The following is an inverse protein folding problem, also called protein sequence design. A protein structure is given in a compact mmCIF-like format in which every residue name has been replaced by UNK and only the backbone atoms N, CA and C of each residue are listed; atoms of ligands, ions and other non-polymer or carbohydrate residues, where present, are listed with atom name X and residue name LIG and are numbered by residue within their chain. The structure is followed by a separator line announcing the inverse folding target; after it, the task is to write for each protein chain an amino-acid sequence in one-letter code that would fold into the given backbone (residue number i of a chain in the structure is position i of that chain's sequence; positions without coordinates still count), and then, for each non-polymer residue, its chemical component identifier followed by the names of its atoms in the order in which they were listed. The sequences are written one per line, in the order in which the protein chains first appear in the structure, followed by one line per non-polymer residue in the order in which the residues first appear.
data_IF_864866966261
#
_entry.id   IF_864866966261
#
_cell.length_a   1.000
_cell.length_b   1.000
_cell.length_c   1.000
_cell.angle_alpha   90.00
_cell.angle_beta   90.00
_cell.angle_gamma   90.00
#
_symmetry.space_group_name_H-M   'P 1'
#
loop_
_entity.id
_entity.type
_entity.pdbx_description
1 polymer ?
#
# COMPACT_ATOMS: atom_id res chain seq x y z
N UNK A 1 -21.80 5.59 3.13
CA UNK A 1 -21.33 3.91 2.63
C UNK A 1 -20.23 3.85 2.66
N UNK A 2 -19.33 2.80 3.15
CA UNK A 2 -18.10 1.97 2.71
C UNK A 2 -17.52 2.28 1.51
N UNK A 3 -16.50 2.56 1.57
CA UNK A 3 -15.83 2.22 0.50
C UNK A 3 -14.71 0.74 0.28
N UNK A 4 -14.87 0.45 -1.28
CA UNK A 4 -13.87 -0.29 -1.16
C UNK A 4 -12.59 0.16 -1.87
N UNK A 5 -11.59 0.04 -1.96
CA UNK A 5 -10.20 0.21 -1.47
C UNK A 5 -8.97 -1.28 -1.87
N UNK A 6 -7.28 -0.64 -2.35
CA UNK A 6 -7.15 -1.57 -2.50
C UNK A 6 -5.74 -0.83 -1.91
N UNK A 7 -4.65 -1.96 -1.42
CA UNK A 7 -2.92 -1.45 -1.02
C UNK A 7 -2.59 -2.54 -1.24
N UNK A 8 -1.00 -2.36 -1.67
CA UNK A 8 -0.04 -3.35 -1.99
C UNK A 8 1.21 -3.36 -0.93
N UNK A 9 1.08 -4.72 -0.59
CA UNK A 9 2.99 -4.89 0.06
C UNK A 9 3.39 -5.35 -1.17
N UNK A 10 4.46 -4.56 -1.42
CA UNK A 10 5.08 -4.60 -2.90
C UNK A 10 6.72 -4.91 -1.88
N UNK A 11 7.29 -6.19 -2.05
CA UNK A 11 8.56 -6.17 -1.38
C UNK A 11 9.69 -6.69 -2.93
N UNK A 12 11.25 -6.26 -1.90
CA UNK A 12 12.23 -5.94 -2.73
C UNK A 12 12.46 -7.58 -1.94
N UNK A 13 13.25 -8.62 -2.97
CA UNK A 13 12.98 -10.23 -2.79
C UNK A 13 14.09 -11.17 -2.51
N UNK A 14 15.51 -10.14 -1.78
CA UNK A 14 16.41 -10.90 -0.60
C UNK A 14 16.16 -11.73 0.39
N UNK A 15 16.64 -12.71 0.29
CA UNK A 15 15.99 -13.76 1.14
C UNK A 15 16.35 -12.87 3.07
N UNK A 16 15.60 -12.83 3.86
CA UNK A 16 16.33 -12.50 5.22
C UNK A 16 16.08 -11.18 5.91
N UNK A 17 15.90 -10.39 4.25
CA UNK A 17 15.83 -8.60 4.36
C UNK A 17 14.90 -8.54 3.86
N UNK A 18 13.49 -8.39 4.14
CA UNK A 18 12.61 -8.06 3.13
C UNK A 18 12.23 -6.69 3.72
N UNK A 19 12.26 -5.97 2.29
CA UNK A 19 11.82 -4.46 1.91
C UNK A 19 10.24 -4.05 1.64
N UNK A 20 9.50 -3.55 2.20
CA UNK A 20 8.50 -3.02 1.35
C UNK A 20 8.44 -1.69 0.88
N UNK A 21 7.30 -1.20 -0.41
CA UNK A 21 7.52 0.05 -0.96
C UNK A 21 6.44 0.62 -0.51
N UNK A 22 7.22 2.03 -0.03
CA UNK A 22 6.39 2.90 0.67
C UNK A 22 6.11 4.30 -0.48
N UNK A 23 4.80 4.78 -0.18
CA UNK A 23 4.93 6.11 -1.13
C UNK A 23 4.77 7.39 0.10
N UNK A 24 4.69 8.39 -0.23
CA UNK A 24 4.41 9.45 0.97
C UNK A 24 3.52 10.51 -0.11
N UNK A 25 2.85 10.84 0.85
CA UNK A 25 1.30 11.77 0.36
C UNK A 25 1.66 12.79 0.15
N UNK A 26 1.17 13.53 -0.57
CA UNK A 26 0.95 15.04 -1.09
C UNK A 26 -0.08 15.59 -0.61
N UNK A 27 -1.11 14.61 -0.64
CA UNK A 27 -2.23 15.15 -0.21
C UNK A 27 -3.21 14.88 0.75
N UNK A 28 -3.98 15.70 1.07
CA UNK A 28 -5.45 15.10 2.13
C UNK A 28 -5.58 13.78 1.59
N UNK A 29 -6.45 12.93 2.33
CA UNK A 29 -5.68 13.01 4.26
C UNK A 29 -4.36 12.14 4.32
N UNK A 30 -3.72 12.76 5.56
CA UNK A 30 -2.76 12.44 6.53
C UNK A 30 -1.67 12.42 5.32
N UNK A 31 -1.84 13.86 4.86
CA UNK A 31 -0.33 14.65 3.74
C UNK A 31 0.76 14.69 4.74
N UNK A 32 1.86 14.08 3.80
CA UNK A 32 3.02 13.86 4.41
C UNK A 32 3.56 12.84 4.87
N UNK A 33 2.48 11.78 5.02
CA UNK A 33 2.85 10.64 6.05
C UNK A 33 3.23 9.84 4.75
N UNK A 34 3.90 8.46 5.29
CA UNK A 34 3.83 7.42 4.37
C UNK A 34 3.06 6.20 4.40
N UNK A 35 2.66 5.89 3.28
CA UNK A 35 1.98 4.41 3.48
C UNK A 35 2.04 3.60 2.42
N UNK A 36 1.41 2.68 2.12
CA UNK A 36 1.38 1.91 1.10
C UNK A 36 0.64 1.95 -0.19
N UNK A 37 1.35 2.10 -1.18
CA UNK A 37 0.74 2.27 -2.83
C UNK A 37 -0.43 1.98 -2.71
N UNK A 38 -1.72 2.29 -3.30
CA UNK A 38 -3.34 2.07 -3.48
C UNK A 38 -4.06 3.14 -3.63
N UNK A 39 -4.99 2.66 -3.77
CA UNK A 39 -6.32 3.65 -3.99
C UNK A 39 -7.64 3.03 -4.22
N UNK A 40 -8.81 3.84 -4.68
CA UNK A 40 -10.02 3.44 -4.57
C UNK A 40 -10.13 2.48 -6.13
N UNK A 41 -10.73 1.46 -6.30
CA UNK A 41 -11.77 0.91 -6.99
C UNK A 41 -12.26 0.97 -7.91
N UNK A 42 -12.34 1.57 -9.77
CA UNK A 42 -12.49 2.58 -10.13
C UNK A 42 -13.93 1.55 -10.52
N UNK A 43 -15.14 2.17 -10.98
CA UNK A 43 -16.62 1.59 -11.61
C UNK A 43 -15.93 0.52 -12.38
N UNK A 44 -16.33 -0.85 -12.42
CA UNK A 44 -16.38 -2.15 -13.07
C UNK A 44 -15.33 -2.48 -13.27
N UNK A 45 -14.34 -2.04 -12.21
CA UNK A 45 -12.74 -2.94 -12.02
C UNK A 45 -12.97 -3.69 -11.31
N UNK A 46 -12.12 -4.65 -11.53
CA UNK A 46 -11.78 -5.87 -10.37
C UNK A 46 -10.89 -5.55 -9.53
N UNK A 47 -10.54 -6.01 -8.22
CA UNK A 47 -9.95 -5.30 -7.43
C UNK A 47 -8.11 -5.36 -7.55
N UNK A 48 -8.10 -6.92 -8.47
CA UNK A 48 -7.01 -7.31 -8.71
C UNK A 48 -6.22 -6.24 -10.18
N UNK A 49 -6.59 -5.58 -10.77
CA UNK A 49 -6.58 -4.74 -12.02
C UNK A 49 -6.05 -3.49 -11.41
N UNK A 50 -7.26 -2.96 -10.13
CA UNK A 50 -6.88 -1.93 -9.36
C UNK A 50 -5.92 -1.63 -8.70
N UNK A 51 -5.17 -3.01 -8.24
CA UNK A 51 -4.29 -2.31 -7.59
C UNK A 51 -2.62 -2.81 -8.59
N UNK A 52 -2.94 -2.97 -9.86
CA UNK A 52 -2.09 -3.29 -10.28
C UNK A 52 -1.91 -1.97 -11.47
N UNK A 53 -3.10 -1.02 -11.25
CA UNK A 53 -3.16 0.31 -12.10
C UNK A 53 -2.29 0.79 -11.05
N UNK A 54 -3.04 0.99 -9.75
CA UNK A 54 -2.65 2.01 -9.03
C UNK A 54 -1.06 1.82 -8.61
N UNK A 55 -0.31 0.88 -8.49
CA UNK A 55 0.68 0.73 -8.16
C UNK A 55 1.95 1.25 -9.54
N UNK A 56 1.24 1.04 -10.52
CA UNK A 56 1.74 1.60 -12.10
C UNK A 56 1.62 3.35 -12.10
N UNK A 57 0.83 3.41 -11.64
CA UNK A 57 0.07 4.97 -11.70
C UNK A 57 1.13 5.90 -10.41
N UNK A 58 1.30 5.33 -9.51
CA UNK A 58 2.23 5.69 -8.45
C UNK A 58 3.63 5.53 -8.50
N UNK A 59 4.18 4.20 -8.86
CA UNK A 59 5.26 4.16 -9.25
C UNK A 59 6.34 4.16 -10.07
N UNK A 60 5.15 3.46 -11.58
CA UNK A 60 5.85 3.04 -12.57
C UNK A 60 6.39 1.78 -12.66
N UNK A 61 6.34 1.08 -11.40
CA UNK A 61 6.37 -0.47 -11.80
C UNK A 61 5.23 -1.03 -11.80
N UNK A 62 5.46 -2.40 -12.72
CA UNK A 62 4.78 -3.65 -12.94
C UNK A 62 4.29 -4.59 -11.70
N UNK A 63 3.65 -4.49 -11.06
CA UNK A 63 2.84 -5.69 -9.56
C UNK A 63 2.68 -6.56 -10.30
N UNK A 64 3.48 -7.53 -9.80
CA UNK A 64 2.59 -9.00 -9.83
C UNK A 64 1.66 -8.99 -8.46
N UNK A 65 0.50 -8.62 -8.72
CA UNK A 65 -0.04 -8.81 -7.62
C UNK A 65 -0.73 -10.37 -7.14
N UNK A 66 -0.66 -10.60 -5.54
CA UNK A 66 -1.10 -12.18 -4.96
C UNK A 66 -2.70 -11.62 -4.05
N UNK A 67 -3.67 -12.02 -3.71
CA UNK A 67 -4.06 -11.57 -2.73
C UNK A 67 -4.01 -11.86 -1.23
N UNK A 68 -3.62 -11.17 -0.54
CA UNK A 68 -2.98 -11.27 0.85
C UNK A 68 -4.27 -11.66 2.08
N UNK A 69 -4.58 -10.09 1.90
CA UNK A 69 -6.39 -10.59 2.91
C UNK A 69 -6.98 -9.17 2.88
N UNK A 70 -8.06 -8.63 3.74
CA UNK A 70 -8.48 -7.25 3.36
C UNK A 70 -8.39 -6.95 4.76
N UNK A 71 -8.86 -5.90 5.42
CA UNK A 71 -9.06 -4.67 6.58
C UNK A 71 -9.88 -3.90 6.44
N UNK A 72 -10.56 -3.74 7.46
CA UNK A 72 -11.37 -2.77 7.61
C UNK A 72 -10.93 -1.73 8.25
N UNK A 73 -10.98 -0.14 7.61
CA UNK A 73 -10.26 0.83 7.80
C UNK A 73 -11.73 2.35 8.14
N UNK A 74 -11.43 1.84 9.56
CA UNK A 74 -13.10 2.23 9.98
C UNK A 74 -11.99 3.45 11.10
N UNK A 75 -12.12 4.83 10.90
CA UNK A 75 -11.68 6.38 11.26
C UNK A 75 -12.77 7.45 11.34
N UNK A 76 -13.54 6.93 12.20
CA UNK A 76 -14.70 8.11 12.51
C UNK A 76 -14.38 9.20 12.23
N UNK A 77 -13.43 9.74 13.46
CA UNK A 77 -12.74 11.43 13.84
C UNK A 77 -12.21 12.14 12.20
N UNK A 78 -12.33 10.97 11.08
CA UNK A 78 -11.74 11.60 9.81
C UNK A 78 -12.36 11.01 8.65
N UNK A 79 -13.84 10.45 9.12
CA UNK A 79 -15.06 10.45 8.59
C UNK A 79 -14.64 9.09 7.61
N UNK A 80 -13.51 8.44 7.75
CA UNK A 80 -13.35 6.92 7.23
C UNK A 80 -13.61 5.62 7.72
N UNK A 81 -14.13 5.12 6.43
CA UNK A 81 -15.16 3.79 6.44
C UNK A 81 -14.94 3.39 5.21
N UNK A 82 -13.44 2.18 5.16
CA UNK A 82 -13.05 1.44 4.18
C UNK A 82 -13.00 -0.02 3.97
N UNK A 83 -13.28 -0.72 3.18
CA UNK A 83 -12.97 -2.53 3.18
C UNK A 83 -11.71 -2.52 2.14
N UNK A 84 -10.34 -2.68 2.66
CA UNK A 84 -9.50 -2.46 1.84
C UNK A 84 -8.72 -4.05 2.02
N UNK A 85 -9.14 -3.95 0.63
CA UNK A 85 -8.14 -5.48 -0.18
C UNK A 85 -6.65 -5.60 -0.27
N UNK A 86 -6.07 -6.00 0.21
CA UNK A 86 -4.42 -6.09 0.37
C UNK A 86 -3.91 -7.24 -0.58
N UNK A 87 -2.71 -7.08 -1.51
CA UNK A 87 -2.49 -7.80 -2.41
C UNK A 87 -0.93 -7.44 -1.98
N UNK A 88 -0.22 -8.77 -2.24
CA UNK A 88 1.23 -8.94 -2.03
C UNK A 88 2.19 -9.06 -3.28
N UNK A 89 2.81 -8.73 -3.26
CA UNK A 89 4.30 -9.65 -4.21
C UNK A 89 5.25 -8.65 -4.24
N UNK A 90 5.80 -9.07 -5.60
CA UNK A 90 7.31 -8.40 -6.40
C UNK A 90 6.60 -7.41 -7.58
N UNK A 91 7.58 -6.48 -7.64
CA UNK A 91 7.25 -5.60 -8.79
C UNK A 91 8.72 -5.23 -9.72
N UNK A 92 8.21 -5.03 -11.13
CA UNK A 92 9.54 -5.06 -11.75
C UNK A 92 9.41 -3.79 -12.88
N UNK A 93 10.27 -3.13 -12.81
CA UNK A 93 10.94 -1.85 -13.79
C UNK A 93 11.59 -1.08 -13.05
N UNK A 94 12.17 0.58 -13.36
CA UNK A 94 12.21 1.78 -12.64
C UNK A 94 11.09 1.98 -11.85
N UNK A 95 11.56 2.87 -11.10
CA UNK A 95 10.74 3.83 -9.96
C UNK A 95 10.98 4.92 -10.36
N UNK A 96 9.48 5.55 -10.76
CA UNK A 96 9.37 7.05 -11.55
C UNK A 96 7.64 7.09 -10.81
N UNK A 97 8.21 8.33 -9.93
CA UNK A 97 6.89 9.27 -9.52
C UNK A 97 6.08 9.66 -10.66
N UNK A 98 4.78 9.29 -10.82
CA UNK A 98 3.99 9.26 -11.97
C UNK A 98 2.66 10.11 -11.79
N UNK A 99 2.92 10.34 -10.24
CA UNK A 99 1.55 10.60 -9.90
C UNK A 99 1.38 11.92 -8.77
N UNK A 100 0.31 12.99 -9.46
CA UNK A 100 0.53 14.02 -8.68
C UNK A 100 0.32 13.95 -7.17
N UNK A 101 -0.45 12.53 -6.36
CA UNK A 101 -0.49 12.51 -5.19
C UNK A 101 0.49 12.13 -4.67
N UNK A 102 1.83 11.70 -4.81
CA UNK A 102 3.01 11.16 -4.61
C UNK A 102 3.89 12.03 -4.63
N UNK A 103 4.61 12.32 -2.73
CA UNK A 103 5.86 13.39 -3.35
C UNK A 103 7.13 12.29 -3.52
N UNK A 104 7.14 11.66 -2.40
CA UNK A 104 8.15 10.07 -2.42
C UNK A 104 8.14 9.18 -2.61
N UNK A 105 9.30 7.70 -2.88
CA UNK A 105 8.94 6.52 -2.59
C UNK A 105 10.15 5.86 -2.35
N UNK A 106 9.84 5.06 -1.49
CA UNK A 106 11.28 4.47 -0.88
C UNK A 106 10.80 3.01 -0.54
N UNK A 107 11.90 2.18 -0.01
CA UNK A 107 12.35 1.07 0.18
C UNK A 107 12.31 0.83 1.62
N UNK A 108 11.50 -0.02 2.79
CA UNK A 108 11.61 0.19 4.00
C UNK A 108 11.47 -1.39 4.93
N UNK A 109 13.10 -1.38 5.68
CA UNK A 109 12.71 -2.72 6.35
C UNK A 109 11.17 -2.90 7.06
N UNK A 110 10.35 -4.08 7.47
CA UNK A 110 9.39 -4.04 7.82
C UNK A 110 9.98 -3.43 9.28
N UNK A 111 10.75 -3.58 9.65
CA UNK A 111 11.45 -2.64 11.41
C UNK A 111 11.54 -1.22 11.28
N UNK A 112 11.60 -1.42 10.23
CA UNK A 112 11.81 0.75 9.87
C UNK A 112 10.40 1.01 10.03
N UNK A 113 9.20 -0.04 9.75
CA UNK A 113 7.97 1.01 8.90
C UNK A 113 7.07 0.28 10.63
N UNK A 114 7.83 -0.23 11.62
CA UNK A 114 7.28 -0.06 12.73
C UNK A 114 7.29 1.39 13.56
N UNK A 115 8.47 2.07 13.46
CA UNK A 115 8.79 3.16 13.23
C UNK A 115 8.06 4.25 13.17
N UNK A 116 7.46 4.32 12.04
CA UNK A 116 6.50 4.91 11.37
C UNK A 116 5.00 4.76 11.15
N UNK A 117 4.97 6.71 11.24
CA UNK A 117 3.52 6.63 11.84
C UNK A 117 2.48 6.68 10.26
N UNK A 118 2.38 5.40 10.31
CA UNK A 118 1.64 5.41 8.13
C UNK A 118 0.29 6.01 8.41
N UNK A 119 0.03 6.52 7.35
CA UNK A 119 -1.39 6.92 6.96
C UNK A 119 -2.21 6.02 7.17
N UNK A 120 -3.43 6.20 7.57
CA UNK A 120 -4.27 5.26 7.50
C UNK A 120 -4.56 3.92 8.41
N UNK A 121 -5.05 2.35 8.47
CA UNK A 121 -4.37 1.85 9.02
C UNK A 121 -3.33 0.59 8.60
N UNK A 122 -2.24 1.05 7.89
CA UNK A 122 -1.33 0.63 6.90
C UNK A 122 0.09 -0.39 8.38
N UNK A 123 0.00 0.79 9.33
CA UNK A 123 0.66 0.10 10.19
C UNK A 123 0.26 -1.31 10.79
N UNK A 124 -1.04 -1.31 11.00
CA UNK A 124 -1.67 -2.55 11.30
C UNK A 124 -1.28 -3.96 10.23
N UNK A 125 -1.77 -3.41 8.73
CA UNK A 125 -1.24 -3.82 8.20
C UNK A 125 -0.24 -4.83 7.64
N UNK A 126 0.69 -4.06 7.73
CA UNK A 126 2.67 -4.35 7.68
C UNK A 126 2.84 -5.16 8.78
N UNK A 127 2.25 -5.04 10.01
CA UNK A 127 2.37 -5.85 11.49
C UNK A 127 1.64 -7.49 11.18
N UNK A 128 0.61 -7.43 10.24
CA UNK A 128 -0.14 -8.64 10.17
C UNK A 128 0.97 -9.60 8.89
N UNK A 129 0.89 -8.67 8.07
CA UNK A 129 1.90 -9.25 7.29
C UNK A 129 3.37 -10.08 7.45
N UNK A 130 3.77 -9.05 9.07
CA UNK A 130 4.71 -9.36 8.94
C UNK A 130 5.07 -10.38 10.03
N UNK A 131 4.27 -10.71 10.71
CA UNK A 131 3.53 -11.58 11.42
C UNK A 131 3.40 -13.19 11.01
N UNK A 132 2.67 -13.05 9.66
CA UNK A 132 2.39 -14.29 9.00
C UNK A 132 4.06 -14.84 8.29
N UNK A 133 4.93 -13.57 8.22
CA UNK A 133 5.89 -14.16 7.09
C UNK A 133 7.19 -15.17 8.85
N UNK A 134 7.16 -14.53 9.64
CA UNK A 134 7.33 -15.31 11.29
C UNK A 134 6.69 -16.49 11.60
N UNK A 135 5.46 -16.50 11.35
CA UNK A 135 4.75 -17.90 11.56
C UNK A 135 4.80 -19.19 10.88
#
# INVERSE_FOLDING_TARGET
MPQATVAAIVTSGDSGRVKALLTRRRIEPFKGQWCLPGGHIDQYEPAKEAIVREVKEETGLDFKAQFFSYFDEIIPERGIHAVVIVFEGHARGEISIQEDEVTDIGWFSLEETRSLDLAFTHNEILNTYAARLDG
#
